data_IF_099887636459
#
_entry.id   IF_099887636459
#
_cell.length_a   1.000
_cell.length_b   1.000
_cell.length_c   1.000
_cell.angle_alpha   90.00
_cell.angle_beta   90.00
_cell.angle_gamma   90.00
#
_symmetry.space_group_name_H-M   'P 1'
#
loop_
_entity.id
_entity.type
_entity.pdbx_description
1 polymer ?
#
# COMPACT_ATOMS: atom_id res chain seq x y z
N UNK A 1 -22.40 -2.83 2.54
CA UNK A 1 -22.85 -1.14 3.14
C UNK A 1 -23.25 -0.01 1.70
N UNK A 2 -24.18 0.07 2.18
CA UNK A 2 -24.98 1.13 1.14
C UNK A 2 -23.92 1.86 0.53
N UNK A 3 -23.74 2.32 -1.22
CA UNK A 3 -22.96 3.01 -1.44
C UNK A 3 -23.10 4.42 -1.28
N UNK A 4 -24.00 5.15 -1.14
CA UNK A 4 -24.08 6.52 -0.38
C UNK A 4 -23.36 6.47 1.25
N UNK A 5 -23.41 5.62 2.38
CA UNK A 5 -23.11 5.62 3.39
C UNK A 5 -21.41 5.12 3.61
N UNK A 6 -21.53 4.33 2.82
CA UNK A 6 -19.49 4.62 2.04
C UNK A 6 -19.26 5.68 1.92
N UNK A 7 -19.70 6.19 0.70
CA UNK A 7 -19.12 7.48 0.48
C UNK A 7 -18.84 9.14 1.45
N UNK A 8 -20.40 8.73 2.25
CA UNK A 8 -20.55 9.26 3.54
C UNK A 8 -19.36 9.28 4.19
N UNK A 9 -18.81 8.40 4.66
CA UNK A 9 -18.01 7.86 5.47
C UNK A 9 -16.53 8.36 4.79
N UNK A 10 -16.35 7.96 3.92
CA UNK A 10 -15.09 8.13 2.93
C UNK A 10 -14.82 9.70 3.33
N UNK A 11 -15.76 10.48 2.59
CA UNK A 11 -15.70 12.01 2.71
C UNK A 11 -15.38 12.78 4.04
N UNK A 12 -15.78 12.24 5.34
CA UNK A 12 -15.61 12.49 6.68
C UNK A 12 -14.10 12.60 6.90
N UNK A 13 -13.54 11.06 6.23
CA UNK A 13 -12.25 10.81 7.34
C UNK A 13 -11.60 11.59 5.97
N UNK A 14 -11.83 11.97 4.75
CA UNK A 14 -10.60 12.59 3.94
C UNK A 14 -10.83 13.71 4.40
N UNK A 15 -11.54 14.88 4.73
CA UNK A 15 -11.81 16.14 5.24
C UNK A 15 -11.05 16.18 7.02
N UNK A 16 -11.49 14.72 7.74
CA UNK A 16 -10.34 14.83 8.98
C UNK A 16 -9.03 14.62 8.40
N UNK A 17 -8.57 13.82 7.25
CA UNK A 17 -7.23 13.65 7.45
C UNK A 17 -6.52 15.41 6.98
N UNK A 18 -6.90 16.45 6.27
CA UNK A 18 -6.80 17.27 5.66
C UNK A 18 -7.05 18.40 6.22
N UNK A 19 -7.53 18.27 7.31
CA UNK A 19 -7.90 19.37 8.67
C UNK A 19 -6.90 19.35 9.91
N UNK A 20 -6.67 17.96 10.19
CA UNK A 20 -5.23 17.39 11.11
C UNK A 20 -3.95 17.29 10.19
N UNK A 21 -3.12 18.36 10.48
CA UNK A 21 -1.85 18.16 10.20
C UNK A 21 -1.19 17.45 11.44
N UNK A 22 -0.01 16.63 11.13
CA UNK A 22 0.86 16.68 12.02
C UNK A 22 2.10 17.31 11.72
N UNK A 23 2.48 17.92 13.24
CA UNK A 23 3.09 18.92 13.36
C UNK A 23 4.78 18.58 12.96
N UNK A 24 5.91 19.33 13.20
CA UNK A 24 7.36 18.64 12.82
C UNK A 24 7.74 18.33 14.15
N UNK A 25 7.41 18.87 15.72
CA UNK A 25 7.66 18.40 16.75
C UNK A 25 7.20 17.11 16.79
N UNK A 26 6.00 17.09 16.74
CA UNK A 26 4.98 15.01 16.43
C UNK A 26 6.10 14.13 15.17
N UNK A 27 6.63 14.20 14.37
CA UNK A 27 7.18 13.75 13.13
C UNK A 27 8.54 13.76 14.18
N UNK A 28 9.38 14.36 14.99
CA UNK A 28 10.62 14.41 15.42
C UNK A 28 10.20 13.56 16.73
N UNK A 29 9.28 13.74 17.33
CA UNK A 29 8.75 12.28 18.50
C UNK A 29 9.09 10.73 17.71
N UNK A 30 8.56 10.70 16.53
CA UNK A 30 8.08 9.91 16.27
C UNK A 30 9.52 8.97 15.73
N UNK A 31 10.92 9.85 15.63
CA UNK A 31 12.44 9.31 15.21
C UNK A 31 12.67 8.95 16.20
N UNK A 32 12.79 9.72 16.89
CA UNK A 32 13.30 9.69 18.74
C UNK A 32 13.03 8.17 19.12
N UNK A 33 11.37 8.05 19.05
CA UNK A 33 11.32 6.79 19.30
C UNK A 33 11.45 5.41 18.56
N UNK A 34 11.62 5.58 17.34
CA UNK A 34 11.96 4.42 16.19
C UNK A 34 13.86 4.36 17.15
N UNK A 35 14.46 5.03 17.19
CA UNK A 35 15.77 5.02 17.62
C UNK A 35 16.04 4.38 18.92
N UNK A 36 15.00 5.04 19.91
CA UNK A 36 14.93 4.30 21.50
C UNK A 36 14.49 3.32 21.13
N UNK A 37 13.48 2.29 19.78
CA UNK A 37 13.25 0.91 20.22
C UNK A 37 14.15 0.44 19.16
N UNK A 38 14.88 0.64 18.58
CA UNK A 38 15.96 0.32 17.70
C UNK A 38 17.25 -0.02 19.26
N UNK A 39 17.16 0.76 20.07
CA UNK A 39 18.04 0.85 21.00
C UNK A 39 17.97 -0.50 22.01
N UNK A 40 16.82 -0.31 22.72
CA UNK A 40 16.19 -1.48 23.34
C UNK A 40 16.11 -2.95 22.74
N UNK A 41 15.78 -3.25 21.56
CA UNK A 41 15.79 -4.21 20.67
C UNK A 41 17.57 -4.80 21.36
N UNK A 42 18.39 -4.06 20.84
CA UNK A 42 20.00 -4.37 20.62
C UNK A 42 20.19 -4.88 22.29
N UNK A 43 19.68 -4.22 23.41
CA UNK A 43 20.21 -4.34 24.62
C UNK A 43 19.48 -5.90 25.16
N UNK A 44 18.03 -5.62 24.69
CA UNK A 44 17.33 -7.26 24.87
C UNK A 44 18.06 -8.61 23.92
N UNK A 45 18.93 -8.43 22.72
CA UNK A 45 19.29 -9.44 21.87
C UNK A 45 18.64 -9.65 20.87
N UNK A 46 17.97 -9.00 20.65
CA UNK A 46 17.22 -8.89 19.23
C UNK A 46 17.54 -7.98 18.30
N UNK A 47 19.73 -7.95 17.83
CA UNK A 47 19.64 -7.25 16.76
C UNK A 47 19.24 -7.72 15.28
N UNK A 48 19.43 -9.21 15.03
CA UNK A 48 18.42 -9.52 14.09
C UNK A 48 17.80 -9.13 13.16
N UNK A 49 16.58 -8.79 14.14
CA UNK A 49 15.15 -8.50 13.87
C UNK A 49 14.84 -6.63 14.19
N UNK A 50 15.93 -6.08 14.41
CA UNK A 50 15.70 -4.37 14.72
C UNK A 50 15.30 -3.44 13.46
N UNK A 51 15.39 -4.04 12.62
CA UNK A 51 14.76 -3.69 10.99
C UNK A 51 13.28 -3.05 11.17
N UNK A 52 12.38 -4.40 12.02
CA UNK A 52 11.49 -3.98 12.41
C UNK A 52 10.92 -2.86 12.53
N UNK A 53 11.89 -1.67 13.36
CA UNK A 53 11.39 -0.73 14.15
C UNK A 53 10.99 0.30 13.39
N UNK A 54 11.61 0.24 12.06
CA UNK A 54 11.33 1.11 11.07
C UNK A 54 9.49 0.87 10.91
N UNK A 55 8.93 0.08 10.63
CA UNK A 55 7.29 -0.08 10.98
C UNK A 55 6.58 0.62 11.80
N UNK A 56 7.80 1.11 13.08
CA UNK A 56 6.98 2.28 14.08
C UNK A 56 6.42 3.43 12.80
N UNK A 57 7.50 3.71 12.02
CA UNK A 57 7.03 4.95 11.12
C UNK A 57 6.31 5.01 10.36
N UNK A 58 5.34 4.09 10.31
CA UNK A 58 4.60 3.80 9.03
C UNK A 58 3.05 4.80 9.83
N UNK A 59 3.29 5.34 10.37
CA UNK A 59 1.67 6.02 11.32
C UNK A 59 1.62 7.45 10.97
N UNK A 60 3.38 7.36 10.51
CA UNK A 60 4.12 9.08 10.23
C UNK A 60 3.90 9.45 8.73
N UNK A 61 4.73 8.09 8.18
CA UNK A 61 5.29 8.16 6.62
C UNK A 61 4.33 7.49 5.79
N UNK A 62 3.58 6.43 6.15
CA UNK A 62 2.34 6.12 4.95
C UNK A 62 1.12 6.17 5.74
N UNK A 63 1.03 6.84 6.86
CA UNK A 63 -0.21 7.07 7.43
C UNK A 63 -0.89 9.20 7.46
N UNK A 64 -1.23 9.57 7.97
CA UNK A 64 -2.13 10.84 7.73
C UNK A 64 -1.59 11.39 7.67
N UNK A 65 0.27 12.14 7.57
CA UNK A 65 0.55 13.02 7.49
C UNK A 65 1.21 13.06 5.98
N UNK A 66 1.76 12.17 4.91
CA UNK A 66 1.45 12.61 3.91
C UNK A 66 0.41 12.74 3.06
N UNK A 67 -0.67 12.16 3.42
CA UNK A 67 -1.70 12.23 2.59
C UNK A 67 -2.59 13.97 3.13
N UNK A 68 -2.35 14.14 4.02
CA UNK A 68 -2.70 15.79 4.81
C UNK A 68 -2.08 16.46 3.37
N UNK A 69 -0.64 16.51 3.55
CA UNK A 69 0.31 17.30 2.75
C UNK A 69 -0.47 17.58 0.93
N UNK A 70 -0.61 15.94 0.47
CA UNK A 70 -1.03 15.66 -0.80
C UNK A 70 -2.82 16.31 -0.85
N UNK A 71 -3.10 16.03 -0.17
CA UNK A 71 -4.83 17.11 0.23
C UNK A 71 -4.85 18.41 0.17
N UNK A 72 -3.98 19.18 0.51
CA UNK A 72 -3.76 20.07 0.80
C UNK A 72 -3.08 20.98 -0.43
N UNK A 73 -2.23 20.51 -1.22
CA UNK A 73 -1.55 20.57 -2.16
C UNK A 73 -0.40 20.53 -2.45
N UNK A 74 0.31 20.22 -1.39
CA UNK A 74 1.79 20.30 -0.75
C UNK A 74 2.45 18.56 -1.45
N UNK A 75 3.04 18.79 -2.81
CA UNK A 75 3.36 17.52 -3.41
C UNK A 75 4.83 16.28 -2.31
N UNK A 76 5.10 17.07 -1.51
CA UNK A 76 6.18 17.06 -0.32
C UNK A 76 5.81 15.52 0.55
N UNK A 77 4.54 15.26 0.20
CA UNK A 77 3.60 14.18 1.00
C UNK A 77 4.18 13.12 -0.24
N UNK A 78 4.36 13.24 -1.12
CA UNK A 78 4.48 11.91 -2.24
C UNK A 78 6.74 11.55 -1.93
N UNK A 79 7.36 12.55 -1.11
CA UNK A 79 8.48 12.51 -0.80
C UNK A 79 8.17 11.10 0.28
N UNK A 80 7.69 11.36 1.53
CA UNK A 80 7.19 10.67 2.77
C UNK A 80 6.80 9.27 2.33
N UNK A 81 5.73 9.04 1.49
CA UNK A 81 5.23 7.87 0.98
C UNK A 81 6.82 6.94 0.09
N UNK A 82 7.72 7.45 -0.69
CA UNK A 82 9.07 7.10 -1.14
C UNK A 82 9.89 6.46 -0.05
N UNK A 83 10.24 7.42 1.07
CA UNK A 83 10.60 7.28 2.02
C UNK A 83 10.00 5.64 2.78
N UNK A 84 8.84 5.82 2.82
CA UNK A 84 7.97 4.62 3.76
C UNK A 84 8.46 3.25 2.70
N UNK A 85 8.26 2.97 1.18
CA UNK A 85 8.21 2.13 0.55
C UNK A 85 9.97 1.64 0.35
N UNK A 86 10.92 2.80 0.75
CA UNK A 86 12.30 2.39 0.86
C UNK A 86 12.56 1.53 2.22
N UNK A 87 11.84 1.70 3.37
CA UNK A 87 12.04 1.44 4.31
C UNK A 87 11.17 0.11 4.47
N UNK A 88 10.39 0.13 3.78
CA UNK A 88 9.68 -1.43 3.45
C UNK A 88 10.95 -2.41 2.84
N UNK A 89 11.67 -1.56 1.83
CA UNK A 89 12.17 -2.46 1.11
C UNK A 89 13.32 -3.12 1.97
N UNK A 90 13.94 -2.05 2.85
CA UNK A 90 14.62 -2.74 3.65
C UNK A 90 14.44 -3.75 4.68
N UNK A 91 13.34 -3.32 5.33
CA UNK A 91 12.44 -4.70 6.15
C UNK A 91 12.41 -5.54 5.52
N UNK A 92 11.81 -5.95 4.26
CA UNK A 92 11.67 -6.76 3.60
C UNK A 92 13.16 -7.70 3.36
N UNK A 93 14.26 -6.91 2.95
CA UNK A 93 15.59 -7.77 2.56
C UNK A 93 15.68 -8.05 4.07
N UNK A 94 15.58 -7.59 5.13
CA UNK A 94 16.22 -8.21 6.17
C UNK A 94 15.43 -9.25 6.89
N UNK A 95 14.41 -9.63 6.77
CA UNK A 95 13.45 -10.31 7.68
C UNK A 95 12.56 -11.00 7.12
N UNK A 96 12.54 -11.20 5.91
CA UNK A 96 11.79 -11.91 4.68
C UNK A 96 11.31 -13.26 5.34
N UNK A 97 12.15 -13.65 6.00
CA UNK A 97 12.07 -15.31 6.63
C UNK A 97 11.38 -15.22 7.62
N UNK A 98 11.30 -14.00 8.81
CA UNK A 98 10.80 -13.89 10.26
C UNK A 98 9.30 -13.76 9.99
N UNK A 99 9.03 -13.58 8.42
CA UNK A 99 7.50 -12.65 8.41
C UNK A 99 7.08 -11.28 9.42
N UNK A 100 7.79 -10.53 9.73
CA UNK A 100 7.56 -9.12 10.14
C UNK A 100 7.22 -8.49 9.65
N UNK A 101 6.97 -8.07 8.09
CA UNK A 101 6.26 -7.64 7.65
C UNK A 101 4.61 -7.49 7.50
N UNK A 102 3.48 -6.79 8.03
CA UNK A 102 2.15 -7.41 8.00
C UNK A 102 1.76 -6.75 6.68
N UNK A 103 0.72 -8.14 7.00
CA UNK A 103 0.27 -8.97 5.33
C UNK A 103 -0.53 -7.42 5.34
N UNK A 104 -1.31 -6.49 5.64
CA UNK A 104 -2.25 -5.32 5.62
C UNK A 104 -0.98 -4.04 4.91
N UNK A 105 0.01 -4.43 4.29
CA UNK A 105 0.88 -3.42 3.83
C UNK A 105 1.45 -3.61 2.28
N UNK A 106 1.23 -5.25 2.08
CA UNK A 106 1.87 -5.80 1.18
C UNK A 106 1.09 -5.41 -0.12
N UNK A 107 0.01 -5.08 -0.24
CA UNK A 107 -0.78 -4.76 -1.87
C UNK A 107 -0.46 -3.67 -1.85
N UNK A 108 -0.46 -2.49 -0.92
CA UNK A 108 0.07 -1.21 -1.22
C UNK A 108 1.57 -0.92 -2.00
N UNK A 109 2.21 -1.94 -1.20
CA UNK A 109 3.26 -2.35 -1.51
C UNK A 109 3.55 -2.57 -3.09
N UNK A 110 3.06 -3.54 -3.15
CA UNK A 110 2.96 -4.25 -4.46
C UNK A 110 2.46 -2.89 -5.78
N UNK A 111 1.55 -2.71 -5.10
CA UNK A 111 0.77 -1.51 -6.08
C UNK A 111 1.62 -0.54 -6.49
N UNK A 112 2.12 0.13 -5.75
CA UNK A 112 2.52 1.81 -5.47
C UNK A 112 4.31 1.52 -6.60
N UNK A 113 5.24 0.09 -5.86
CA UNK A 113 6.38 0.01 -6.50
C UNK A 113 5.86 -0.32 -8.27
N UNK A 114 5.24 -0.78 -8.27
CA UNK A 114 4.72 -1.28 -9.95
C UNK A 114 4.52 -0.12 -10.33
N UNK A 115 3.71 1.05 -10.19
CA UNK A 115 3.44 1.95 -10.78
C UNK A 115 4.91 3.02 -10.69
N UNK A 116 5.73 3.00 -9.84
CA UNK A 116 6.55 3.70 -9.91
C UNK A 116 8.17 2.79 -10.56
N UNK A 117 7.78 1.98 -10.84
CA UNK A 117 8.95 0.99 -11.90
C UNK A 117 10.14 0.79 -10.15
N UNK A 118 9.81 0.61 -9.31
CA UNK A 118 10.55 -0.30 -8.20
C UNK A 118 10.43 -1.67 -8.34
N UNK A 119 11.14 -1.88 -9.03
CA UNK A 119 10.91 -3.93 -9.56
C UNK A 119 11.27 -4.57 -8.45
N UNK A 120 12.14 -4.31 -7.89
CA UNK A 120 12.58 -5.17 -6.58
C UNK A 120 11.81 -5.41 -5.59
N UNK A 121 11.42 -4.03 -4.84
CA UNK A 121 10.38 -4.21 -4.07
C UNK A 121 8.86 -4.84 -4.61
N UNK A 122 8.61 -4.82 -5.32
CA UNK A 122 7.73 -5.19 -6.08
C UNK A 122 7.29 -6.69 -5.95
N UNK A 123 9.01 -6.84 -6.81
CA UNK A 123 9.20 -8.51 -6.99
C UNK A 123 9.27 -9.35 -5.58
N UNK A 124 9.34 -8.72 -4.60
CA UNK A 124 10.50 -9.17 -3.47
C UNK A 124 8.72 -9.03 -2.44
N UNK A 125 8.25 -8.40 -2.26
CA UNK A 125 6.62 -8.05 -1.98
C UNK A 125 5.60 -9.32 -2.77
N UNK A 126 5.89 -9.50 -3.88
CA UNK A 126 4.94 -10.16 -4.17
C UNK A 126 5.42 -12.04 -3.82
N UNK A 127 6.41 -12.19 -3.61
CA UNK A 127 7.29 -13.48 -3.42
C UNK A 127 7.13 -13.52 -2.02
N UNK A 128 6.81 -12.22 -1.40
CA UNK A 128 6.66 -12.56 0.50
C UNK A 128 5.22 -12.94 0.74
N UNK A 129 4.64 -12.19 -0.26
CA UNK A 129 2.85 -12.20 -0.21
C UNK A 129 2.51 -14.32 -0.62
N UNK A 130 3.18 -14.47 -1.38
CA UNK A 130 3.39 -16.28 -1.56
C UNK A 130 3.60 -16.92 -0.27
N UNK A 131 4.22 -16.74 0.84
CA UNK A 131 5.42 -16.85 1.53
C UNK A 131 3.44 -17.00 2.98
N UNK A 132 2.92 -15.80 2.65
CA UNK A 132 2.22 -15.67 3.68
C UNK A 132 0.69 -16.40 2.97
N UNK A 133 0.01 -16.32 2.28
CA UNK A 133 -0.90 -16.85 0.79
C UNK A 133 -0.79 -18.30 1.50
N UNK A 134 0.20 -18.56 1.34
CA UNK A 134 0.91 -20.38 1.59
C UNK A 134 0.31 -21.10 2.44
N UNK A 135 0.94 -20.02 4.04
CA UNK A 135 0.33 -20.05 4.92
C UNK A 135 -1.41 -20.57 5.57
N UNK A 136 -2.28 -19.11 5.15
CA UNK A 136 -3.71 -18.99 5.22
C UNK A 136 -4.84 -18.13 4.06
N UNK A 137 -4.61 -18.99 2.96
CA UNK A 137 -5.45 -19.17 1.77
C UNK A 137 -6.78 -18.98 2.47
N UNK A 138 -7.33 -19.52 3.17
CA UNK A 138 -8.72 -19.12 4.01
C UNK A 138 -8.79 -17.48 4.24
N UNK A 139 -7.97 -17.27 5.23
CA UNK A 139 -7.64 -16.07 5.61
C UNK A 139 -7.98 -14.60 4.21
N UNK A 140 -7.06 -14.94 3.10
CA UNK A 140 -7.40 -14.27 2.10
C UNK A 140 -8.69 -14.12 1.46
N UNK A 141 -9.41 -15.49 1.18
CA UNK A 141 -10.73 -15.48 0.72
C UNK A 141 -11.48 -14.49 1.43
N UNK A 142 -11.72 -14.37 2.61
CA UNK A 142 -12.48 -13.93 3.86
C UNK A 142 -12.09 -12.49 4.24
N UNK A 143 -10.56 -12.20 4.24
CA UNK A 143 -10.35 -10.75 4.72
C UNK A 143 -9.50 -9.93 4.18
N UNK A 144 -8.57 -10.74 3.19
CA UNK A 144 -7.62 -9.84 3.13
C UNK A 144 -7.91 -9.87 1.34
N UNK A 145 -8.43 -9.89 0.28
CA UNK A 145 -9.29 -9.79 -0.60
C UNK A 145 -8.14 -9.32 -1.80
N UNK A 146 -8.14 -7.34 -1.34
CA UNK A 146 -7.10 -6.38 -1.96
C UNK A 146 -5.65 -6.93 -2.16
N UNK A 147 -5.44 -7.99 -1.07
CA UNK A 147 -3.75 -8.09 -1.34
C UNK A 147 -3.72 -9.56 -2.28
N UNK A 148 -5.09 -10.02 -2.13
CA UNK A 148 -4.62 -11.16 -3.47
C UNK A 148 -5.29 -10.69 -4.65
N UNK A 149 -5.90 -9.84 -4.69
CA UNK A 149 -5.85 -8.95 -6.22
C UNK A 149 -4.92 -8.56 -6.32
N UNK A 150 -3.78 -7.71 -5.57
CA UNK A 150 -2.52 -6.98 -5.66
C UNK A 150 -1.74 -7.95 -6.73
N UNK A 151 -0.83 -9.09 -5.61
CA UNK A 151 -0.63 -10.27 -6.44
C UNK A 151 -1.24 -10.95 -7.70
N UNK A 152 -2.39 -10.79 -8.30
CA UNK A 152 -3.15 -10.98 -9.62
C UNK A 152 -2.22 -10.16 -10.50
N UNK A 153 -3.05 -8.57 -10.40
CA UNK A 153 -2.19 -7.80 -10.96
C UNK A 153 -1.11 -7.80 -11.40
N UNK A 154 0.23 -8.26 -10.22
CA UNK A 154 1.17 -8.26 -10.42
C UNK A 154 1.37 -9.48 -11.50
N UNK A 155 0.93 -10.71 -11.08
CA UNK A 155 0.93 -11.87 -12.06
C UNK A 155 0.92 -11.57 -13.29
N UNK A 156 -0.21 -10.65 -13.73
CA UNK A 156 -0.97 -10.78 -15.10
C UNK A 156 -0.18 -9.55 -15.50
N UNK A 157 0.36 -8.62 -14.81
CA UNK A 157 1.82 -7.77 -15.90
C UNK A 157 2.29 -8.06 -16.23
N UNK A 158 2.97 -9.26 -15.82
CA UNK A 158 4.51 -10.03 -15.84
C UNK A 158 4.46 -10.63 -16.51
N UNK A 159 3.41 -12.02 -16.72
CA UNK A 159 3.14 -13.57 -17.42
C UNK A 159 2.01 -13.13 -18.63
N UNK A 160 1.37 -12.07 -18.55
CA UNK A 160 -0.06 -11.46 -19.54
C UNK A 160 -1.15 -12.54 -19.00
N UNK A 161 -0.93 -13.05 -17.83
CA UNK A 161 -2.05 -14.68 -17.57
C UNK A 161 -2.49 -13.93 -16.14
N UNK A 162 -3.64 -14.79 -15.56
CA UNK A 162 -4.04 -14.21 -14.38
C UNK A 162 -3.55 -15.77 -13.87
N UNK A 163 -2.86 -15.62 -12.69
CA UNK A 163 -2.69 -16.75 -11.92
C UNK A 163 -3.77 -17.68 -11.32
N UNK A 164 -4.05 -19.20 -12.02
CA UNK A 164 -5.11 -19.80 -11.21
C UNK A 164 -5.10 -20.14 -10.20
N UNK A 165 -3.86 -20.48 -9.31
CA UNK A 165 -4.37 -20.95 -8.13
C UNK A 165 -5.01 -19.25 -7.32
N UNK A 166 -4.39 -18.39 -7.42
CA UNK A 166 -4.94 -16.86 -6.65
C UNK A 166 -6.33 -16.65 -7.18
N UNK A 167 -6.53 -17.01 -8.52
CA UNK A 167 -8.15 -16.63 -8.65
C UNK A 167 -8.89 -17.71 -8.13
N UNK A 168 -8.60 -18.90 -7.92
CA UNK A 168 -9.21 -19.71 -7.01
C UNK A 168 -9.98 -19.19 -6.22
N UNK A 169 -9.54 -18.48 -5.16
CA UNK A 169 -9.41 -18.60 -3.90
C UNK A 169 -10.39 -17.13 -3.68
N UNK A 170 -10.05 -16.34 -4.71
CA UNK A 170 -11.19 -14.85 -5.05
C UNK A 170 -13.04 -15.32 -4.82
N UNK A 171 -13.70 -14.76 -4.36
CA UNK A 171 -14.95 -15.39 -3.81
C UNK A 171 -15.88 -14.88 -4.99
N UNK A 172 -16.69 -15.79 -5.51
CA UNK A 172 -17.43 -15.65 -6.67
C UNK A 172 -18.03 -14.27 -7.06
N UNK A 173 -18.64 -13.86 -6.05
CA UNK A 173 -19.34 -12.38 -5.93
C UNK A 173 -18.65 -11.35 -5.48
N UNK A 174 -17.35 -11.22 -5.74
CA UNK A 174 -15.90 -10.14 -5.15
C UNK A 174 -15.64 -9.06 -6.98
N UNK A 175 -15.76 -8.24 -6.67
CA UNK A 175 -15.85 -7.26 -7.28
C UNK A 175 -14.28 -7.18 -8.24
N UNK A 176 -13.61 -7.64 -7.17
CA UNK A 176 -12.10 -7.87 -8.12
C UNK A 176 -12.08 -9.09 -9.37
N UNK A 177 -12.94 -9.99 -8.73
CA UNK A 177 -13.48 -11.08 -9.66
C UNK A 177 -13.85 -10.85 -10.65
N UNK A 178 -14.95 -10.45 -10.72
CA UNK A 178 -15.18 -9.83 -11.75
C UNK A 178 -14.94 -8.97 -12.80
N UNK A 179 -14.26 -8.07 -12.28
CA UNK A 179 -13.30 -7.39 -13.16
C UNK A 179 -12.19 -8.52 -13.88
N UNK A 180 -11.76 -9.13 -13.26
CA UNK A 180 -10.82 -10.61 -14.10
C UNK A 180 -11.83 -11.07 -14.97
N UNK A 181 -13.06 -11.36 -14.45
CA UNK A 181 -13.37 -12.48 -15.64
C UNK A 181 -13.75 -11.29 -16.79
N UNK A 182 -13.98 -9.98 -16.73
CA UNK A 182 -14.19 -9.28 -17.98
C UNK A 182 -12.79 -8.48 -18.57
N UNK A 183 -11.27 -8.88 -17.74
CA UNK A 183 -10.41 -8.38 -18.06
C UNK A 183 -10.44 -7.94 -19.53
N UNK A 184 -10.59 -8.50 -20.60
CA UNK A 184 -10.58 -8.42 -21.88
C UNK A 184 -11.72 -7.57 -22.65
N UNK A 185 -12.86 -7.37 -21.91
CA UNK A 185 -13.91 -6.59 -21.96
C UNK A 185 -13.44 -5.39 -22.95
N UNK A 186 -14.24 -4.65 -24.27
CA UNK A 186 -14.27 -3.67 -24.74
C UNK A 186 -15.42 -2.79 -24.68
N UNK A 187 -16.56 -3.24 -23.61
CA UNK A 187 -17.84 -2.88 -23.02
C UNK A 187 -17.18 -1.64 -22.22
N UNK A 188 -16.96 -0.08 -22.68
CA UNK A 188 -16.69 0.76 -21.93
C UNK A 188 -17.81 0.90 -20.46
N UNK A 189 -19.53 0.94 -20.91
CA UNK A 189 -20.29 0.60 -19.53
C UNK A 189 -19.78 -0.23 -18.37
N UNK A 190 -20.05 -1.12 -18.96
CA UNK A 190 -19.65 -2.82 -18.45
C UNK A 190 -18.36 -2.38 -17.29
N UNK A 191 -17.35 -2.11 -18.20
CA UNK A 191 -15.82 -1.61 -17.54
C UNK A 191 -16.23 -0.28 -16.61
N UNK A 192 -16.73 0.61 -16.95
CA UNK A 192 -16.96 1.63 -15.97
C UNK A 192 -17.56 1.40 -14.89
N UNK A 193 -18.46 0.30 -14.88
CA UNK A 193 -19.53 0.31 -13.68
C UNK A 193 -18.65 -1.03 -12.83
N UNK A 194 -17.47 -1.86 -13.44
CA UNK A 194 -16.56 -2.58 -12.35
C UNK A 194 -15.70 -1.74 -11.88
N UNK A 195 -15.10 -0.74 -12.53
CA UNK A 195 -13.79 0.68 -12.04
C UNK A 195 -14.71 1.21 -10.81
N UNK A 196 -15.77 1.47 -10.84
CA UNK A 196 -16.55 1.83 -9.14
C UNK A 196 -17.11 1.41 -8.80
N UNK A 197 -16.94 -0.35 -8.73
CA UNK A 197 -17.15 -1.32 -7.62
C UNK A 197 -16.01 -1.55 -7.39
N UNK A 198 -14.96 -1.65 -8.15
CA UNK A 198 -13.29 -1.65 -7.23
C UNK A 198 -13.03 -0.05 -6.50
N UNK A 199 -13.06 0.84 -6.96
CA UNK A 199 -13.01 2.13 -6.01
C UNK A 199 -14.13 1.79 -4.86
N UNK A 200 -15.20 1.27 -5.10
CA UNK A 200 -15.96 1.24 -3.68
C UNK A 200 -15.19 0.18 -2.90
N UNK A 201 -14.87 -0.99 -3.10
CA UNK A 201 -13.82 -2.06 -2.18
C UNK A 201 -12.64 -1.30 -1.84
N UNK A 202 -11.74 -0.41 -2.23
CA UNK A 202 -11.01 0.23 -2.01
C UNK A 202 -11.09 0.82 -1.02
N UNK A 203 -12.11 1.75 -0.97
CA UNK A 203 -12.84 2.54 0.30
C UNK A 203 -13.04 1.92 1.55
N UNK A 204 -14.30 0.79 1.03
CA UNK A 204 -15.00 -0.17 2.29
C UNK A 204 -13.31 -0.90 3.15
N UNK A 205 -12.05 -1.42 2.57
CA UNK A 205 -10.96 -1.81 2.36
C UNK A 205 -10.40 -1.36 3.73
N UNK A 206 -10.51 -0.02 2.93
CA UNK A 206 -9.38 1.09 3.80
C UNK A 206 -10.14 1.80 5.21
N UNK A 207 -11.37 1.83 5.32
CA UNK A 207 -12.11 2.10 6.81
C UNK A 207 -11.64 1.02 7.74
N UNK A 208 -11.55 2.17 8.84
CA UNK A 208 -11.86 1.03 10.39
C UNK A 208 -13.29 1.42 11.10
N UNK A 209 -13.90 0.23 11.14
CA UNK A 209 -15.22 0.22 11.10
C UNK A 209 -15.36 -0.56 12.63
N UNK A 210 -16.88 -0.15 13.22
CA UNK A 210 -16.84 -0.59 14.64
C UNK A 210 -16.58 -2.24 14.41
N UNK A 211 -17.03 -3.01 13.49
CA UNK A 211 -17.01 -4.49 13.64
C UNK A 211 -16.13 -5.19 12.57
N UNK A 212 -14.84 -3.99 11.74
CA UNK A 212 -14.26 -4.63 10.94
C UNK A 212 -12.85 -3.72 10.82
N UNK A 213 -11.69 -4.36 11.17
CA UNK A 213 -10.29 -3.48 10.69
C UNK A 213 -10.34 -3.51 9.16
N UNK A 214 -9.27 -2.28 9.27
CA UNK A 214 -9.15 -1.82 7.89
C UNK A 214 -8.37 -3.20 7.33
N UNK A 215 -8.54 -3.45 6.11
CA UNK A 215 -7.78 -4.51 5.22
C UNK A 215 -6.53 -3.41 5.04
N UNK A 216 -6.61 -2.34 4.06
CA UNK A 216 -5.96 -1.76 3.36
C UNK A 216 -4.99 -0.37 4.74
N UNK A 217 -3.96 -1.20 5.62
CA UNK A 217 -3.65 -0.66 6.77
C UNK A 217 -2.88 1.10 6.19
N UNK A 218 -2.09 0.66 5.30
CA UNK A 218 -1.13 1.86 4.94
C UNK A 218 -1.45 2.50 3.54
N UNK A 219 -0.98 3.77 2.95
CA UNK A 219 -1.46 4.24 2.31
C UNK A 219 -3.29 4.17 1.60
N UNK A 220 -3.98 4.44 2.70
CA UNK A 220 -5.10 3.95 2.27
C UNK A 220 -5.80 4.95 2.03
N UNK A 221 -6.84 5.39 0.77
CA UNK A 221 -7.55 6.25 0.10
C UNK A 221 -6.64 6.81 -0.83
N UNK A 222 -5.22 6.00 -1.40
CA UNK A 222 -4.33 6.59 -2.43
C UNK A 222 -4.74 5.20 -3.80
N UNK A 223 -5.19 5.39 -4.59
CA UNK A 223 -6.04 4.51 -5.58
C UNK A 223 -5.59 3.76 -6.29
N UNK A 224 -3.95 2.98 -5.60
CA UNK A 224 -3.05 2.69 -6.53
C UNK A 224 -3.47 1.65 -7.54
N UNK A 225 -4.15 1.08 -6.82
CA UNK A 225 -5.33 -0.26 -7.68
C UNK A 225 -5.57 0.06 -8.88
N UNK A 226 -6.81 1.35 -8.90
CA UNK A 226 -6.89 1.54 -10.29
C UNK A 226 -6.43 1.63 -10.66
N UNK A 227 -5.21 2.56 -10.59
CA UNK A 227 -4.60 3.69 -11.54
C UNK A 227 -3.38 2.52 -12.09
N UNK A 228 -3.01 1.20 -11.12
CA UNK A 228 -2.57 0.06 -11.45
C UNK A 228 -2.96 -0.53 -12.60
N UNK A 229 -4.14 -1.48 -12.66
CA UNK A 229 -5.51 -1.82 -13.49
C UNK A 229 -6.00 -0.88 -15.02
N UNK A 230 -5.72 0.53 -15.21
CA UNK A 230 -5.72 1.73 -16.02
C UNK A 230 -4.06 1.54 -16.74
N UNK A 231 -2.98 1.29 -16.18
CA UNK A 231 -1.68 1.15 -16.66
C UNK A 231 -1.51 -0.49 -17.13
N UNK A 232 -1.63 -1.66 -16.43
CA UNK A 232 -2.03 -2.81 -17.13
C UNK A 232 -2.65 -2.91 -18.23
N UNK A 233 -3.62 -2.09 -18.45
CA UNK A 233 -5.01 -2.35 -19.45
C UNK A 233 -4.22 -1.88 -20.67
N UNK A 234 -3.78 -0.75 -20.64
CA UNK A 234 -3.35 0.48 -21.35
C UNK A 234 -1.87 -0.12 -22.23
N UNK A 235 -0.95 -0.94 -21.01
CA UNK A 235 0.39 -1.57 -21.79
C UNK A 235 -0.01 -3.13 -22.64
N UNK A 236 -1.48 -3.39 -22.49
CA UNK A 236 -2.06 -4.56 -23.33
C UNK A 236 -2.68 -4.39 -24.33
N UNK A 237 -2.94 -2.58 -24.80
CA UNK A 237 -4.04 -2.20 -25.74
C UNK A 237 -5.40 -2.65 -25.58
N UNK A 238 -5.95 -2.75 -24.03
CA UNK A 238 -6.62 -2.54 -24.20
C UNK A 238 -7.46 -1.51 -23.67
N UNK A 239 -8.98 -1.45 -23.93
CA UNK A 239 -9.81 -0.02 -23.77
C UNK A 239 -9.53 0.21 -22.33
N UNK A 240 -9.72 1.35 -22.40
CA UNK A 240 -9.87 2.07 -20.64
C UNK A 240 -11.12 3.28 -20.31
N UNK A 241 -11.06 3.30 -19.08
CA UNK A 241 -12.33 4.21 -18.56
C UNK A 241 -11.55 5.59 -17.96
N UNK A 242 -12.59 6.43 -17.94
CA UNK A 242 -12.39 7.50 -17.22
C UNK A 242 -13.62 6.91 -15.81
N UNK A 243 -13.86 6.70 -14.96
CA UNK A 243 -14.81 6.67 -14.09
C UNK A 243 -15.20 7.67 -13.04
N UNK A 244 -15.97 8.12 -13.02
CA UNK A 244 -16.45 9.37 -12.18
C UNK A 244 -16.59 8.85 -10.81
N UNK A 245 -15.80 9.08 -9.84
CA UNK A 245 -15.87 8.26 -8.53
C UNK A 245 -15.36 8.69 -7.29
N UNK A 246 -16.19 9.38 -6.46
CA UNK A 246 -15.45 10.43 -5.18
C UNK A 246 -13.78 10.60 -4.83
N UNK A 247 -13.30 8.73 -4.66
CA UNK A 247 -11.64 8.36 -4.51
C UNK A 247 -11.20 8.81 -5.68
N UNK A 248 -11.28 8.71 -6.98
CA UNK A 248 -10.54 9.36 -8.08
C UNK A 248 -10.51 10.79 -8.06
N UNK A 249 -11.78 11.70 -7.78
CA UNK A 249 -11.88 12.77 -7.52
C UNK A 249 -10.53 13.90 -6.62
N UNK A 250 -9.98 12.77 -5.61
CA UNK A 250 -9.17 13.18 -4.41
C UNK A 250 -7.62 13.69 -5.09
N UNK A 251 -7.00 14.79 -4.40
CA UNK A 251 -5.85 14.86 -4.86
C UNK A 251 -4.99 13.73 -4.72
N UNK A 252 -5.02 12.75 -4.17
CA UNK A 252 -4.31 11.09 -3.65
C UNK A 252 -4.84 10.42 -4.93
N UNK A 253 -5.41 10.79 -5.63
CA UNK A 253 -5.55 10.26 -6.89
C UNK A 253 -5.04 10.28 -8.19
N UNK A 254 -3.91 11.75 -8.30
CA UNK A 254 -3.21 12.36 -8.78
C UNK A 254 -1.44 11.55 -8.71
N UNK A 255 -1.29 10.18 -8.87
CA UNK A 255 -0.43 9.46 -8.41
C UNK A 255 0.82 9.87 -9.67
N UNK A 256 2.32 10.33 -9.04
CA UNK A 256 3.12 10.81 -9.86
C UNK A 256 3.54 9.31 -10.43
N UNK A 257 4.03 9.99 -11.88
CA UNK A 257 4.67 8.98 -13.00
C UNK A 257 5.67 8.37 -12.53
N UNK A 258 6.59 8.76 -11.39
CA UNK A 258 7.36 8.31 -10.98
C UNK A 258 7.84 8.35 -9.50
N UNK A 259 8.27 7.52 -8.92
CA UNK A 259 8.57 7.96 -7.59
C UNK A 259 9.53 9.37 -7.29
N UNK A 260 8.99 10.05 -5.88
CA UNK A 260 9.90 11.35 -5.78
C UNK A 260 10.94 11.22 -5.17
N UNK A 261 12.23 11.91 -5.19
CA UNK A 261 13.79 11.57 -5.04
C UNK A 261 13.12 11.47 -3.32
N UNK A 262 14.32 10.34 -2.72
CA UNK A 262 15.36 10.71 -1.55
C UNK A 262 16.01 9.70 -0.99
N UNK A 263 16.89 10.87 -0.38
CA UNK A 263 18.12 9.94 -0.22
C UNK A 263 18.27 9.49 0.95
N UNK A 264 18.45 8.30 0.97
CA UNK A 264 18.94 7.80 2.11
C UNK A 264 19.87 7.26 2.95
N UNK A 265 21.19 8.37 2.30
CA UNK A 265 22.16 8.83 3.05
C UNK A 265 22.06 9.84 3.92
N UNK A 266 20.47 10.23 3.45
CA UNK A 266 20.35 11.60 4.53
C UNK A 266 19.74 11.60 5.61
N UNK A 267 18.94 10.63 5.55
CA UNK A 267 17.91 9.91 6.53
C UNK A 267 18.63 9.36 7.66
N UNK A 268 18.19 10.42 8.58
CA UNK A 268 18.23 10.07 9.60
C UNK A 268 18.53 8.95 10.63
N UNK A 269 17.31 8.62 10.63
CA UNK A 269 16.16 6.90 11.20
C UNK A 269 17.53 5.85 10.27
N UNK A 270 17.52 5.93 9.06
CA UNK A 270 17.87 5.04 8.16
C UNK A 270 18.84 4.94 8.65
N UNK A 271 19.62 6.01 8.86
CA UNK A 271 21.27 5.94 8.94
C UNK A 271 21.71 5.64 10.42
N UNK A 272 20.57 5.84 11.26
CA UNK A 272 21.05 5.09 12.72
C UNK A 272 20.99 3.69 12.55
N UNK A 273 19.45 3.45 12.13
CA UNK A 273 19.77 2.03 12.08
C UNK A 273 20.74 1.31 11.16
N UNK A 274 21.41 1.31 10.52
CA UNK A 274 22.49 1.01 9.65
C UNK A 274 23.51 1.37 9.94
N UNK A 275 23.97 2.24 10.73
CA UNK A 275 25.57 2.24 12.04
C UNK A 275 25.24 0.87 13.02
N UNK A 276 24.09 0.95 13.70
CA UNK A 276 23.61 -0.25 14.41
C UNK A 276 23.91 -1.32 13.77
N UNK A 277 23.12 -1.85 12.95
CA UNK A 277 23.72 -2.87 11.50
C UNK A 277 24.87 -3.05 11.80
N UNK A 278 25.37 -2.41 11.09
CA UNK A 278 27.42 -2.54 11.05
C UNK A 278 27.98 -2.48 12.04
N UNK A 279 27.48 -2.54 13.14
CA UNK A 279 28.17 -2.42 14.45
C UNK A 279 29.11 -1.32 15.06
N UNK A 280 28.61 -0.09 14.23
CA UNK A 280 29.46 1.30 14.72
C UNK A 280 28.84 2.05 15.50
N UNK A 281 29.06 1.75 16.70
CA UNK A 281 28.82 2.31 17.69
C UNK A 281 29.33 3.49 18.04
N UNK A 282 28.80 4.42 17.12
CA UNK A 282 29.71 6.04 17.95
C UNK A 282 28.50 7.09 19.07
#
# INVERSE_FOLDING_TARGET
MEHKKLIGAFKKEIDKIKNNAISDEEIKEWHDLIKESIQNDLKDGYKETIARNLTLGIGVHAGDHPKNLILTGDNDGWKYITRFLLWQEHILQKLFDYKEVSSRTIGCMIGLSMLWGMNDLSRRSREYFQILFDGNKEHYAQKETHHLFMALLYDLSHTGRISPELYAVLPEQNGYKKLLDHWHTTDVELLGGLIIEICDLHIYSSLDLKNKFSEILSLNYIPYDVRLIEKIRQEQGLTNVQAEHPLLATPLANIPKSKYEWDLSKDEVYQYLRRVEDGKHG
#
